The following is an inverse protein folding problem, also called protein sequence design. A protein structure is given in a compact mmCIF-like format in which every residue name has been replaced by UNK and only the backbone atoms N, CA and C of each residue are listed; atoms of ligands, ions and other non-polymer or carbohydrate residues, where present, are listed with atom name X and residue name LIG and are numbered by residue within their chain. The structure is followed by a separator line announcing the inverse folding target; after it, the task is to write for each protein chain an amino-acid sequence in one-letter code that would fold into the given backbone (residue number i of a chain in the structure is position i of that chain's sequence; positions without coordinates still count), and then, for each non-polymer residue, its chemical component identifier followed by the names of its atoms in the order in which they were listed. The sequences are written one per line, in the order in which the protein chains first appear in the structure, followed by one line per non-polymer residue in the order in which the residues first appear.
data_IF_874396429703
#
_entry.id   IF_874396429703
#
_cell.length_a   1.000
_cell.length_b   1.000
_cell.length_c   1.000
_cell.angle_alpha   90.00
_cell.angle_beta   90.00
_cell.angle_gamma   90.00
#
_symmetry.space_group_name_H-M   'P 1'
#
loop_
_entity.id
_entity.type
_entity.pdbx_description
1 polymer ?
#
# COMPACT_ATOMS: atom_id res chain seq x y z
N UNK A 1 -11.99 20.87 3.75
CA UNK A 1 -11.87 19.87 4.05
C UNK A 1 -13.48 19.73 3.54
N UNK A 2 -13.82 18.44 2.83
CA UNK A 2 -14.91 17.70 2.27
C UNK A 2 -16.09 18.10 3.21
N UNK A 3 -16.15 17.93 4.30
CA UNK A 3 -17.42 18.01 5.44
C UNK A 3 -18.14 19.81 5.00
N UNK A 4 -17.00 20.55 5.02
CA UNK A 4 -17.35 22.03 4.98
C UNK A 4 -17.50 21.99 3.60
N UNK A 5 -17.07 22.20 2.40
CA UNK A 5 -17.55 22.21 0.74
C UNK A 5 -19.23 21.57 0.83
N UNK A 6 -19.44 20.57 1.75
CA UNK A 6 -20.92 20.01 1.31
C UNK A 6 -21.75 20.62 2.45
N UNK A 7 -21.61 21.43 3.21
CA UNK A 7 -22.11 22.14 3.93
C UNK A 7 -22.57 23.49 3.46
N UNK A 8 -21.24 24.06 2.53
CA UNK A 8 -21.17 25.16 1.86
C UNK A 8 -22.58 25.34 0.46
N UNK A 9 -22.04 23.91 -0.04
CA UNK A 9 -23.52 23.22 -0.98
C UNK A 9 -24.84 23.59 -0.77
N UNK A 10 -24.96 22.74 0.22
CA UNK A 10 -26.23 22.43 0.92
C UNK A 10 -26.60 23.94 1.60
N UNK A 11 -25.87 24.66 1.85
CA UNK A 11 -26.35 26.25 1.89
C UNK A 11 -26.89 27.43 0.99
N UNK A 12 -25.83 26.96 0.07
CA UNK A 12 -26.00 27.53 -2.10
C UNK A 12 -27.40 26.74 -2.42
N UNK A 13 -27.94 25.70 -1.95
CA UNK A 13 -28.98 25.33 -2.30
C UNK A 13 -30.26 25.56 -1.51
N UNK A 14 -30.05 26.21 -0.41
CA UNK A 14 -31.32 26.58 0.30
C UNK A 14 -32.30 25.75 1.53
N UNK A 15 -31.41 24.56 1.63
CA UNK A 15 -31.67 23.40 2.69
C UNK A 15 -31.54 23.88 3.82
N UNK A 16 -32.20 24.31 4.61
CA UNK A 16 -32.56 24.56 6.03
C UNK A 16 -33.17 24.33 7.09
N UNK A 17 -33.34 23.20 6.82
CA UNK A 17 -34.15 22.16 8.23
C UNK A 17 -33.34 20.74 8.34
N UNK A 18 -33.22 20.05 9.44
CA UNK A 18 -32.47 19.29 10.41
C UNK A 18 -32.75 18.10 9.65
N UNK A 19 -34.37 17.55 9.67
CA UNK A 19 -34.75 16.49 8.57
C UNK A 19 -34.19 16.05 7.48
N UNK A 20 -34.43 17.49 6.35
CA UNK A 20 -33.62 17.53 5.06
C UNK A 20 -32.15 17.03 5.40
N UNK A 21 -31.12 17.44 6.60
CA UNK A 21 -29.85 17.07 6.78
C UNK A 21 -29.69 15.66 6.86
N UNK A 22 -30.52 14.62 8.20
CA UNK A 22 -30.25 13.56 8.08
C UNK A 22 -30.93 12.76 6.83
N UNK A 23 -31.84 12.96 5.95
CA UNK A 23 -31.79 12.06 4.81
C UNK A 23 -30.59 12.18 3.46
N UNK A 24 -30.40 13.40 3.74
CA UNK A 24 -28.94 13.90 2.95
C UNK A 24 -27.88 13.16 3.35
N UNK A 25 -27.16 13.10 5.08
CA UNK A 25 -26.35 11.92 5.42
C UNK A 25 -26.78 10.71 4.75
N UNK A 26 -27.94 10.21 4.82
CA UNK A 26 -28.25 8.78 4.07
C UNK A 26 -27.96 8.46 2.55
N UNK A 27 -28.51 9.49 1.87
CA UNK A 27 -28.33 9.47 0.62
C UNK A 27 -26.37 9.96 0.27
N UNK A 28 -25.89 10.69 0.99
CA UNK A 28 -24.54 11.22 0.73
C UNK A 28 -23.56 10.04 0.79
N UNK A 29 -24.06 8.81 2.12
CA UNK A 29 -23.61 7.73 2.26
C UNK A 29 -23.82 6.34 1.15
N UNK A 30 -25.23 6.76 0.61
CA UNK A 30 -25.83 5.68 -0.81
C UNK A 30 -24.58 6.02 -1.61
N UNK A 31 -24.28 7.50 -1.85
CA UNK A 31 -23.98 8.22 -3.22
C UNK A 31 -22.47 7.72 -3.46
N UNK A 32 -21.62 7.93 -1.80
CA UNK A 32 -20.41 7.35 -1.28
C UNK A 32 -19.74 6.03 -1.95
N UNK A 33 -20.86 5.19 -1.31
CA UNK A 33 -20.78 3.86 -1.55
C UNK A 33 -20.80 3.60 -2.59
N UNK A 34 -21.62 3.87 -3.49
CA UNK A 34 -22.05 3.42 -5.20
C UNK A 34 -20.38 4.41 -5.52
N UNK A 35 -20.02 5.38 -5.62
CA UNK A 35 -18.91 6.06 -6.05
C UNK A 35 -17.36 4.65 -5.62
N UNK A 36 -17.57 4.61 -4.45
CA UNK A 36 -16.41 3.47 -4.43
C UNK A 36 -16.56 2.53 -4.63
N UNK A 37 -17.62 1.63 -4.83
CA UNK A 37 -18.17 0.79 -5.67
C UNK A 37 -17.59 0.82 -7.33
N UNK A 38 -17.74 1.61 -7.97
CA UNK A 38 -18.04 1.88 -9.29
C UNK A 38 -16.03 2.48 -9.51
N UNK A 39 -15.33 3.10 -8.24
CA UNK A 39 -13.82 3.05 -8.57
C UNK A 39 -13.22 1.92 -8.49
N UNK A 40 -13.50 0.75 -7.08
CA UNK A 40 -13.33 -0.30 -7.15
C UNK A 40 -13.58 -1.39 -7.99
N UNK A 41 -14.39 -1.15 -8.83
CA UNK A 41 -14.80 -2.19 -9.99
C UNK A 41 -13.56 -1.20 -11.21
N UNK A 42 -13.69 -0.22 -11.52
CA UNK A 42 -12.69 0.49 -12.00
C UNK A 42 -11.32 -0.06 -12.13
N UNK A 43 -10.51 -0.14 -10.74
CA UNK A 43 -9.28 0.07 -10.38
C UNK A 43 -9.11 -1.56 -10.76
N UNK A 44 -10.47 -2.39 -10.22
CA UNK A 44 -9.97 -3.60 -11.39
C UNK A 44 -9.67 -4.33 -12.52
N UNK A 45 -10.34 -3.22 -13.21
CA UNK A 45 -10.20 -3.30 -14.78
C UNK A 45 -9.06 -2.74 -15.49
N UNK A 46 -8.32 -1.88 -14.22
CA UNK A 46 -6.73 -1.13 -14.61
C UNK A 46 -5.70 -2.72 -14.82
N UNK A 47 -6.03 -2.70 -16.21
CA UNK A 47 -4.85 -3.92 -16.84
C UNK A 47 -3.18 -3.42 -16.90
N UNK A 48 -3.37 -2.11 -17.49
CA UNK A 48 -2.42 -1.09 -18.15
C UNK A 48 -2.08 -0.18 -17.02
N UNK A 49 -0.88 0.54 -16.58
CA UNK A 49 -0.32 1.66 -16.71
C UNK A 49 0.79 2.19 -17.19
N UNK A 50 0.89 3.33 -18.22
CA UNK A 50 1.73 3.53 -18.80
C UNK A 50 1.80 2.84 -20.00
N UNK A 51 0.78 1.99 -20.67
CA UNK A 51 0.81 1.58 -21.92
C UNK A 51 1.46 -0.04 -21.24
N UNK A 52 1.65 -0.31 -20.18
CA UNK A 52 2.49 -1.58 -19.69
C UNK A 52 1.67 -2.22 -19.03
N UNK A 53 1.20 -3.51 -19.33
CA UNK A 53 0.29 -4.42 -18.51
C UNK A 53 0.61 -4.92 -17.32
N UNK A 54 0.20 -4.48 -15.96
CA UNK A 54 0.16 -4.61 -15.22
C UNK A 54 -0.72 -6.23 -14.48
N UNK A 55 0.04 -6.96 -13.63
CA UNK A 55 0.04 -8.63 -13.58
C UNK A 55 -0.71 -8.30 -12.30
N UNK A 56 -1.82 -8.99 -12.11
CA UNK A 56 -2.63 -9.17 -10.45
C UNK A 56 -1.72 -10.47 -9.78
N UNK A 57 -1.60 -11.12 -10.25
CA UNK A 57 -0.58 -12.22 -9.81
C UNK A 57 0.79 -12.36 -9.78
N UNK A 58 1.75 -13.20 -9.34
CA UNK A 58 2.52 -13.36 -9.66
C UNK A 58 3.08 -14.62 -10.84
N UNK A 59 1.71 -15.57 -10.97
CA UNK A 59 2.02 -16.17 -12.04
C UNK A 59 1.94 -15.17 -13.51
N UNK A 60 0.32 -14.62 -13.42
CA UNK A 60 0.10 -13.59 -14.37
C UNK A 60 1.81 -12.62 -14.75
N UNK A 61 2.69 -12.56 -13.70
CA UNK A 61 3.54 -11.68 -14.12
C UNK A 61 5.10 -12.93 -14.73
N UNK A 62 4.68 -13.92 -14.62
CA UNK A 62 5.72 -14.84 -15.09
C UNK A 62 5.27 -14.71 -16.71
N UNK A 63 4.23 -15.29 -16.78
CA UNK A 63 3.31 -15.45 -18.23
C UNK A 63 3.55 -14.21 -19.02
N UNK A 64 3.25 -12.71 -18.33
CA UNK A 64 4.02 -11.35 -19.47
C UNK A 64 5.18 -11.47 -19.64
N UNK A 65 6.40 -11.85 -18.55
CA UNK A 65 7.53 -12.25 -18.68
C UNK A 65 7.78 -13.28 -20.22
N UNK A 66 7.15 -14.50 -20.17
CA UNK A 66 7.70 -15.20 -21.11
C UNK A 66 7.10 -15.11 -22.76
N UNK A 67 5.78 -14.37 -22.51
CA UNK A 67 5.14 -13.84 -23.94
C UNK A 67 6.38 -12.65 -24.27
N UNK A 68 6.86 -11.45 -23.49
CA UNK A 68 7.42 -10.93 -23.95
C UNK A 68 8.72 -11.35 -24.44
N UNK A 69 9.60 -12.38 -23.56
CA UNK A 69 10.57 -12.80 -24.11
C UNK A 69 10.83 -13.70 -25.27
N UNK A 70 8.89 -14.65 -25.86
CA UNK A 70 8.91 -15.47 -27.03
C UNK A 70 8.69 -14.51 -27.77
N UNK A 71 8.26 -12.87 -27.86
CA UNK A 71 7.88 -12.36 -28.84
C UNK A 71 9.67 -10.98 -29.00
N UNK A 72 10.32 -11.32 -28.75
CA UNK A 72 11.97 -10.97 -28.87
C UNK A 72 11.69 -9.32 -28.25
N UNK A 73 11.02 -9.09 -27.31
CA UNK A 73 11.09 -7.84 -26.48
C UNK A 73 11.56 -7.83 -25.71
N UNK A 74 12.40 -6.89 -25.97
CA UNK A 74 13.44 -6.30 -24.49
C UNK A 74 12.85 -5.44 -23.60
N UNK A 75 12.73 -6.06 -22.78
CA UNK A 75 12.11 -4.98 -21.37
C UNK A 75 12.51 -5.38 -19.73
N UNK A 76 12.35 -4.73 -19.29
CA UNK A 76 12.66 -5.13 -17.52
C UNK A 76 11.53 -6.49 -17.39
N UNK A 77 12.03 -6.94 -16.29
CA UNK A 77 11.00 -8.10 -16.31
C UNK A 77 10.25 -8.17 -14.63
N UNK A 78 9.26 -8.88 -14.82
CA UNK A 78 8.80 -8.61 -13.71
C UNK A 78 9.20 -9.58 -12.39
N UNK A 79 9.80 -10.59 -12.63
CA UNK A 79 10.61 -11.82 -12.02
C UNK A 79 11.67 -10.92 -11.25
N UNK A 80 12.59 -10.20 -12.20
CA UNK A 80 13.33 -9.02 -11.28
C UNK A 80 13.01 -7.97 -10.75
N UNK A 81 11.84 -7.35 -10.64
CA UNK A 81 11.35 -6.65 -9.48
C UNK A 81 10.96 -7.38 -8.37
N UNK A 82 10.59 -8.40 -8.36
CA UNK A 82 9.50 -9.43 -7.28
C UNK A 82 11.14 -9.69 -6.83
N UNK A 83 12.08 -10.08 -7.23
CA UNK A 83 13.20 -10.45 -6.26
C UNK A 83 13.86 -9.65 -5.67
N UNK A 84 13.96 -8.29 -6.39
CA UNK A 84 14.71 -7.13 -5.14
C UNK A 84 13.59 -7.16 -4.51
N UNK A 85 12.38 -6.77 -4.44
CA UNK A 85 11.67 -6.70 -3.40
C UNK A 85 11.60 -8.02 -2.40
N UNK A 86 11.47 -8.97 -3.15
CA UNK A 86 11.83 -10.51 -1.59
C UNK A 86 12.79 -10.24 -1.06
N UNK A 87 14.38 -10.03 -1.89
CA UNK A 87 15.60 -9.14 -1.19
C UNK A 87 15.59 -8.53 -0.04
N UNK A 88 15.05 -7.74 -0.49
CA UNK A 88 14.54 -6.11 0.30
C UNK A 88 13.60 -6.35 1.63
N UNK A 89 13.14 -7.08 2.06
CA UNK A 89 11.81 -7.55 2.68
C UNK A 89 12.29 -8.67 3.39
N UNK A 90 13.81 -9.69 3.44
CA UNK A 90 13.57 -10.80 3.68
C UNK A 90 13.95 -11.01 4.84
N UNK A 91 14.80 -9.45 5.67
CA UNK A 91 15.19 -9.05 6.98
C UNK A 91 13.94 -8.80 7.92
N UNK A 92 12.26 -8.49 7.15
CA UNK A 92 11.15 -8.51 8.15
C UNK A 92 10.49 -10.10 8.72
N UNK A 93 11.46 -11.07 8.59
CA UNK A 93 10.74 -12.75 8.70
C UNK A 93 12.06 -13.16 9.31
N UNK A 94 11.28 -13.91 10.13
CA UNK A 94 12.17 -14.87 10.90
C UNK A 94 11.33 -16.12 11.16
N UNK A 95 12.42 -17.35 10.59
CA UNK A 95 11.59 -18.91 10.37
C UNK A 95 11.13 -19.45 11.80
N UNK A 96 10.10 -19.98 11.88
CA UNK A 96 9.78 -20.56 13.01
C UNK A 96 9.72 -21.67 12.65
N UNK A 97 10.50 -23.03 13.49
CA UNK A 97 11.04 -23.95 13.01
C UNK A 97 10.05 -24.85 13.84
N UNK A 98 9.37 -24.40 14.66
CA UNK A 98 8.13 -24.78 15.72
C UNK A 98 6.76 -25.32 15.34
N UNK A 99 5.74 -26.06 15.73
CA UNK A 99 4.50 -26.29 15.05
C UNK A 99 3.49 -25.04 15.17
N UNK A 100 2.75 -24.82 13.86
CA UNK A 100 1.82 -23.73 14.21
C UNK A 100 1.30 -23.66 15.44
N UNK A 101 0.63 -24.54 15.78
CA UNK A 101 -0.18 -24.70 17.30
C UNK A 101 0.68 -23.95 18.69
N UNK A 102 1.91 -23.61 18.31
CA UNK A 102 2.30 -23.47 19.63
C UNK A 102 2.69 -22.35 19.40
N UNK A 103 2.32 -21.09 17.99
CA UNK A 103 2.33 -19.91 18.29
C UNK A 103 0.93 -19.88 18.75
N UNK A 104 1.15 -19.38 20.65
CA UNK A 104 -0.52 -18.76 21.34
C UNK A 104 -0.01 -17.28 21.09
N UNK A 105 -1.27 -16.80 21.04
CA UNK A 105 -1.65 -15.21 20.92
C UNK A 105 -0.84 -15.11 19.54
N UNK A 106 -0.59 -15.18 18.64
CA UNK A 106 -0.04 -14.78 16.75
C UNK A 106 -0.89 -14.73 16.36
N UNK A 107 -1.12 -14.16 15.23
CA UNK A 107 -2.17 -13.73 14.40
C UNK A 107 -2.20 -13.90 13.36
N UNK A 108 -2.35 -14.98 12.48
CA UNK A 108 -2.05 -15.44 11.02
C UNK A 108 -2.75 -14.12 9.71
N UNK A 109 -1.36 -13.99 8.97
CA UNK A 109 -1.39 -12.84 8.14
C UNK A 109 -1.56 -13.59 6.82
N UNK A 110 -1.82 -13.04 5.77
CA UNK A 110 -1.55 -13.47 3.86
C UNK A 110 -0.65 -12.16 3.65
N UNK A 111 0.48 -12.23 2.81
CA UNK A 111 1.25 -11.74 2.62
C UNK A 111 0.72 -11.73 0.31
N UNK A 112 0.85 -10.23 0.38
CA UNK A 112 0.52 -10.75 -1.48
C UNK A 112 1.31 -10.08 -1.94
N UNK A 113 1.96 -9.55 -3.65
CA UNK A 113 2.33 -8.89 -3.87
C UNK A 113 1.69 -8.12 -5.20
N UNK A 114 1.82 -6.63 -4.61
CA UNK A 114 1.40 -5.55 -5.42
C UNK A 114 2.00 -5.35 -6.38
N UNK A 115 1.77 -5.24 -7.63
CA UNK A 115 2.68 -4.54 -9.04
C UNK A 115 2.80 -3.23 -9.35
N UNK A 116 3.16 -2.58 -9.96
CA UNK A 116 3.27 -1.27 -10.22
C UNK A 116 4.08 -0.90 -11.28
N UNK A 117 3.89 0.47 -12.23
CA UNK A 117 5.00 1.58 -12.59
C UNK A 117 5.30 2.17 -12.08
N UNK A 118 7.00 2.57 -12.29
CA UNK A 118 7.65 4.25 -11.82
C UNK A 118 8.05 4.73 -12.92
N UNK A 119 7.13 6.37 -13.22
CA UNK A 119 7.53 6.79 -14.52
C UNK A 119 8.44 7.56 -14.33
N UNK A 120 9.33 7.84 -13.21
CA UNK A 120 10.54 8.30 -13.69
C UNK A 120 11.96 8.04 -13.52
N UNK A 121 11.56 6.26 -13.85
CA UNK A 121 12.88 5.69 -13.92
C UNK A 121 13.09 4.79 -15.44
N UNK A 122 12.44 4.88 -16.12
CA UNK A 122 12.29 4.69 -16.87
C UNK A 122 11.16 3.66 -17.77
N UNK A 123 10.04 4.08 -16.86
CA UNK A 123 8.80 2.95 -16.90
C UNK A 123 9.52 1.78 -15.53
N UNK A 124 9.93 2.18 -14.64
CA UNK A 124 10.75 0.52 -13.90
C UNK A 124 9.74 -0.28 -13.44
N UNK A 125 9.61 -1.63 -13.65
CA UNK A 125 8.26 -2.54 -12.87
C UNK A 125 9.04 -2.50 -11.23
N UNK A 126 8.08 -2.42 -10.98
CA UNK A 126 7.87 -2.24 -8.76
C UNK A 126 6.88 -3.42 -8.61
N UNK A 127 7.59 -4.31 -7.57
CA UNK A 127 6.48 -5.31 -6.99
C UNK A 127 6.99 -4.67 -5.42
N UNK A 128 5.93 -4.86 -4.45
CA UNK A 128 5.97 -4.63 -3.23
C UNK A 128 5.21 -5.68 -2.34
N UNK A 129 5.85 -5.96 -1.31
CA UNK A 129 5.35 -7.61 -0.80
C UNK A 129 4.27 -6.73 0.52
N UNK A 130 2.85 -6.53 0.68
CA UNK A 130 1.78 -6.72 1.06
C UNK A 130 1.00 -7.42 2.37
N UNK A 131 1.28 -7.23 3.45
CA UNK A 131 0.21 -7.97 4.57
C UNK A 131 -0.83 -7.43 4.62
N UNK A 132 -1.79 -8.49 4.52
CA UNK A 132 -3.42 -8.34 4.54
C UNK A 132 -3.62 -8.04 6.45
N UNK A 133 -3.24 -6.88 6.80
CA UNK A 133 -3.68 -6.03 8.38
C UNK A 133 -5.23 -6.10 8.41
N UNK A 134 -6.32 -6.05 7.17
CA UNK A 134 -7.24 -6.12 7.59
C UNK A 134 -8.07 -7.34 8.06
N UNK A 135 -6.94 -8.63 8.12
CA UNK A 135 -7.19 -9.43 8.85
C UNK A 135 -7.14 -9.85 10.03
N UNK A 136 -6.10 -8.93 10.47
CA UNK A 136 -5.71 -8.99 12.02
C UNK A 136 -6.86 -8.19 13.11
N UNK A 137 -6.19 -8.10 14.59
CA UNK A 137 -7.22 -7.46 15.37
C UNK A 137 -6.04 -5.87 14.87
N UNK A 138 -6.86 -4.82 15.64
CA UNK A 138 -6.87 -3.45 15.57
C UNK A 138 -5.77 -3.53 16.56
N UNK A 139 -4.61 -2.60 15.88
CA UNK A 139 -3.06 -2.89 16.45
C UNK A 139 -3.19 -2.03 18.01
N UNK A 140 -2.61 -2.57 18.87
CA UNK A 140 -2.85 -1.57 20.44
C UNK A 140 -1.96 -0.61 20.78
N UNK A 141 -1.17 -0.22 19.86
CA UNK A 141 -0.45 1.12 19.41
C UNK A 141 -1.33 1.79 18.38
N UNK A 142 -0.70 3.27 18.57
CA UNK A 142 -1.08 4.14 17.40
C UNK A 142 -0.36 4.09 16.65
N UNK A 143 -0.80 3.96 15.47
CA UNK A 143 0.04 3.08 13.84
C UNK A 143 0.02 4.24 13.17
N UNK A 144 -0.40 6.06 13.46
CA UNK A 144 -0.68 7.19 12.72
C UNK A 144 -0.25 8.00 13.26
N UNK A 145 0.77 8.35 11.99
CA UNK A 145 1.69 9.34 11.77
C UNK A 145 0.57 9.98 11.13
N UNK A 146 0.50 11.52 11.17
CA UNK A 146 0.18 12.82 11.01
C UNK A 146 1.38 13.41 9.62
N UNK A 147 0.57 13.35 8.58
CA UNK A 147 1.43 14.19 7.30
C UNK A 147 1.67 15.54 7.52
N UNK A 148 2.89 16.08 7.38
CA UNK A 148 2.99 17.50 7.65
C UNK A 148 2.30 18.65 6.71
N UNK A 149 1.48 19.09 7.49
CA UNK A 149 0.88 20.05 6.36
C UNK A 149 1.45 21.17 5.33
N UNK A 150 0.64 20.81 4.07
CA UNK A 150 1.60 21.69 3.16
C UNK A 150 1.62 23.33 3.58
N UNK A 151 0.72 23.77 4.39
CA UNK A 151 1.53 25.03 5.16
C UNK A 151 2.24 25.12 6.57
N UNK A 152 2.64 24.22 6.70
CA UNK A 152 4.05 24.04 7.63
C UNK A 152 5.14 23.80 6.99
N UNK A 153 5.02 23.14 5.46
CA UNK A 153 6.60 23.01 4.84
C UNK A 153 6.62 24.85 4.38
N UNK A 154 5.44 25.06 3.78
CA UNK A 154 5.67 26.84 3.15
C UNK A 154 6.51 27.76 4.34
N UNK A 155 5.86 27.53 6.01
CA UNK A 155 6.44 28.25 6.95
C UNK A 155 8.07 27.85 7.25
N UNK A 156 7.97 26.60 6.87
CA UNK A 156 9.34 26.23 7.37
C UNK A 156 10.65 26.71 6.23
N UNK A 157 10.00 26.69 4.46
CA UNK A 157 10.56 27.56 3.88
C UNK A 157 11.30 28.74 3.61
N UNK A 158 9.65 29.82 3.85
CA UNK A 158 9.87 30.86 4.03
C UNK A 158 11.21 31.51 5.60
N UNK A 159 10.77 30.82 6.68
CA UNK A 159 12.07 31.02 7.39
C UNK A 159 13.79 30.59 7.49
N UNK A 160 13.60 29.31 6.57
CA UNK A 160 14.95 29.15 5.87
C UNK A 160 15.72 30.67 4.93
N UNK A 161 14.67 30.96 3.94
CA UNK A 161 14.94 31.98 3.15
C UNK A 161 15.14 32.96 3.95
N UNK A 162 14.54 33.41 4.96
CA UNK A 162 14.39 34.74 5.89
C UNK A 162 15.96 34.32 6.62
N UNK A 163 16.49 33.13 7.00
CA UNK A 163 17.71 33.38 7.55
C UNK A 163 19.10 32.91 7.12
N UNK A 164 18.62 32.72 5.51
CA UNK A 164 19.79 32.52 5.27
C UNK A 164 20.14 30.81 5.18
N UNK A 165 19.26 29.93 5.38
CA UNK A 165 19.72 28.66 5.91
C UNK A 165 19.13 27.65 4.64
N UNK A 166 20.35 26.82 4.50
CA UNK A 166 20.17 25.57 3.94
C UNK A 166 18.93 24.55 4.25
N UNK A 167 18.25 24.27 2.96
CA UNK A 167 17.45 23.00 2.84
C UNK A 167 18.08 21.89 2.05
N UNK A 168 17.84 20.68 3.33
CA UNK A 168 18.60 19.27 2.75
C UNK A 168 17.38 18.74 3.12
N UNK A 169 16.89 18.13 1.71
CA UNK A 169 15.81 17.23 1.22
C UNK A 169 16.39 15.79 1.55
N UNK A 170 15.57 14.48 2.33
CA UNK A 170 15.97 13.18 2.27
C UNK A 170 15.02 12.53 1.91
N UNK A 171 15.01 11.29 1.34
CA UNK A 171 13.92 9.89 1.41
C UNK A 171 14.63 8.71 2.42
N UNK A 172 13.90 8.23 3.05
CA UNK A 172 14.47 7.19 4.06
C UNK A 172 14.13 5.94 3.15
N UNK A 173 14.84 4.95 2.59
CA UNK A 173 14.36 3.74 1.70
C UNK A 173 14.15 2.81 2.96
N UNK A 174 12.83 2.02 2.36
CA UNK A 174 11.91 1.02 3.11
C UNK A 174 11.77 1.51 4.44
N UNK A 175 11.37 2.21 4.87
CA UNK A 175 10.88 3.36 6.42
C UNK A 175 10.43 2.67 7.43
N UNK A 176 9.58 1.53 6.78
CA UNK A 176 8.86 0.65 7.24
C UNK A 176 9.51 -0.47 7.69
N UNK A 177 10.20 -1.52 6.79
CA UNK A 177 11.39 -2.27 7.33
C UNK A 177 12.29 -2.13 8.38
N UNK A 178 12.68 -0.80 9.11
CA UNK A 178 13.39 -0.39 9.71
C UNK A 178 12.83 -0.40 11.14
N UNK A 179 11.41 -0.76 11.33
CA UNK A 179 10.68 -0.16 12.33
C UNK A 179 9.80 -1.54 12.58
N UNK A 180 10.66 -2.12 14.04
CA UNK A 180 9.95 -3.63 14.71
C UNK A 180 8.43 -3.52 14.50
N UNK A 181 7.86 -4.20 14.09
CA UNK A 181 6.70 -4.84 14.43
C UNK A 181 6.58 -5.62 15.66
N UNK A 182 5.90 -4.54 16.64
CA UNK A 182 5.38 -5.22 17.65
C UNK A 182 4.16 -6.37 17.87
N UNK A 183 3.40 -6.26 16.99
CA UNK A 183 2.57 -6.72 17.27
C UNK A 183 3.19 -8.59 16.79
N UNK A 184 2.13 -9.82 17.72
CA UNK A 184 2.48 -11.08 17.40
C UNK A 184 2.06 -11.71 15.92
N UNK A 185 2.76 -11.63 14.87
CA UNK A 185 2.01 -12.19 13.55
C UNK A 185 2.60 -12.87 12.51
N UNK A 186 2.32 -13.80 12.51
CA UNK A 186 2.97 -14.76 11.38
C UNK A 186 2.47 -14.89 10.04
N UNK A 187 3.29 -15.46 9.62
CA UNK A 187 2.57 -15.83 7.71
C UNK A 187 2.83 -17.13 7.80
N UNK A 188 2.37 -18.04 6.53
CA UNK A 188 2.28 -19.38 5.75
C UNK A 188 3.05 -18.96 4.41
N UNK A 189 4.55 -19.38 3.83
CA UNK A 189 4.97 -18.44 2.64
C UNK A 189 4.29 -19.31 1.69
N UNK A 190 4.65 -19.01 0.84
CA UNK A 190 4.03 -19.10 -0.72
C UNK A 190 5.04 -19.58 -1.33
N UNK A 191 5.16 -20.18 -2.65
CA UNK A 191 6.09 -20.22 -3.94
C UNK A 191 6.69 -18.92 -4.22
N UNK A 192 6.01 -17.56 -3.77
CA UNK A 192 6.62 -16.73 -4.02
C UNK A 192 7.99 -16.42 -3.42
N UNK A 193 8.34 -16.83 -2.09
CA UNK A 193 9.22 -17.43 -1.24
C UNK A 193 10.64 -17.84 -1.79
N UNK A 194 10.15 -18.91 -2.73
CA UNK A 194 11.40 -19.48 -3.39
C UNK A 194 11.23 -20.64 -2.56
N UNK A 195 13.30 -20.54 -1.82
CA UNK A 195 13.18 -22.03 -1.20
C UNK A 195 12.43 -22.33 0.00
N UNK A 196 11.98 -20.89 0.77
CA UNK A 196 11.54 -20.70 2.01
C UNK A 196 10.02 -21.05 1.96
N UNK A 197 9.28 -21.59 0.57
CA UNK A 197 7.82 -21.89 0.19
C UNK A 197 7.28 -22.91 1.55
N UNK A 198 6.30 -22.37 1.98
CA UNK A 198 5.94 -23.31 2.80
C UNK A 198 5.84 -23.60 4.21
N UNK A 199 7.00 -22.46 4.49
CA UNK A 199 7.44 -22.27 5.87
C UNK A 199 6.81 -21.31 6.57
N UNK A 200 6.97 -21.59 8.04
CA UNK A 200 6.21 -20.73 9.00
C UNK A 200 6.89 -19.27 9.56
N UNK A 201 6.80 -17.98 8.87
CA UNK A 201 7.59 -17.31 9.27
C UNK A 201 7.14 -15.85 10.14
N UNK A 202 7.75 -15.68 11.18
CA UNK A 202 7.29 -14.65 12.03
C UNK A 202 7.42 -13.45 11.37
N UNK A 203 6.59 -12.29 11.36
CA UNK A 203 7.11 -10.88 11.17
C UNK A 203 7.71 -10.21 12.20
N UNK A 204 8.85 -9.58 12.26
CA UNK A 204 9.39 -9.17 13.13
C UNK A 204 9.87 -7.74 12.55
N UNK A 205 9.29 -7.26 11.62
CA UNK A 205 9.64 -5.53 11.24
C UNK A 205 8.34 -5.46 10.30
N UNK A 206 7.84 -4.11 10.46
CA UNK A 206 6.73 -3.50 9.99
C UNK A 206 6.80 -3.67 8.17
N UNK A 207 5.65 -4.23 7.75
CA UNK A 207 5.52 -4.61 6.58
C UNK A 207 4.33 -3.51 5.68
N UNK A 208 4.04 -3.26 4.43
CA UNK A 208 2.89 -2.76 4.00
C UNK A 208 1.69 -2.85 4.12
#
# INVERSE_FOLDING_TARGET
SYPVQLAEFAIQKGIQEEPAFAWWIDYTIKKKNRIISKIKSKYWEWTHKYGIRIPKTVKEALEIDAENEAAGIKVPKWWDAIMTEMKNVRIAFEEYEGKVEDLIGYQKVKCHIIFGVKLGENFRRKARLVAGGHTTDPPSSITYSSVVSRDLVRIALTIAALNDLDVLGCDIQNAYISAPCREKIYCITRQKFGSDAGKVMIIKRALY
#
